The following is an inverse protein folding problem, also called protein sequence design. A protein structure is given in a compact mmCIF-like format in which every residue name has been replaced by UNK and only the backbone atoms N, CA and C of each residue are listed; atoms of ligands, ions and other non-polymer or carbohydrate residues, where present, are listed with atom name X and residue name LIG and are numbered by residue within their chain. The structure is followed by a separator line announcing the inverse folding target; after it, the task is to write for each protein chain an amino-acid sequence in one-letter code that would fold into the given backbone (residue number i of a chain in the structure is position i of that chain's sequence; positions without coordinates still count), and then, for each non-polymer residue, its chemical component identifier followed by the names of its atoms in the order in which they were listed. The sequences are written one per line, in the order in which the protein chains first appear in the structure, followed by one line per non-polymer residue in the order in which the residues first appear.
data_IF_319654735608
#
_entry.id   IF_319654735608
#
_cell.length_a   1.000
_cell.length_b   1.000
_cell.length_c   1.000
_cell.angle_alpha   90.00
_cell.angle_beta   90.00
_cell.angle_gamma   90.00
#
_symmetry.space_group_name_H-M   'P 1'
#
loop_
_entity.id
_entity.type
_entity.pdbx_description
1 polymer ?
#
# COMPACT_ATOMS: atom_id res chain seq x y z
N UNK A 1 -9.78 20.57 -11.40
CA UNK A 1 -9.94 19.31 -10.51
C UNK A 1 -8.76 18.86 -11.62
N UNK A 2 -7.54 18.83 -10.71
CA UNK A 2 -6.11 17.59 -11.08
C UNK A 2 -6.61 15.91 -10.44
N UNK A 3 -6.27 15.40 -11.74
CA UNK A 3 -6.24 13.66 -11.03
C UNK A 3 -5.18 13.20 -11.28
N UNK A 4 -4.53 12.03 -10.36
CA UNK A 4 -3.10 11.49 -10.97
C UNK A 4 -3.65 9.92 -10.14
N UNK A 5 -3.16 8.88 -11.18
CA UNK A 5 -2.90 7.54 -10.77
C UNK A 5 -1.79 7.19 -10.41
N UNK A 6 -1.56 6.83 -8.72
CA UNK A 6 -0.66 6.90 -8.52
C UNK A 6 -0.49 4.45 -8.61
N UNK A 7 0.88 4.49 -9.86
CA UNK A 7 1.15 3.42 -10.35
C UNK A 7 2.86 2.81 -9.26
N UNK A 8 3.02 1.42 -9.11
CA UNK A 8 4.00 1.05 -8.43
C UNK A 8 4.75 0.05 -9.50
N UNK A 9 5.97 -0.18 -9.00
CA UNK A 9 7.03 -1.17 -9.37
C UNK A 9 6.14 -2.65 -8.89
N UNK A 10 6.33 -2.47 -7.29
CA UNK A 10 5.75 -3.76 -7.01
C UNK A 10 4.84 -3.09 -5.56
N UNK A 11 4.17 -4.56 -4.86
CA UNK A 11 3.22 -4.79 -3.85
C UNK A 11 4.32 -4.25 -2.65
N UNK A 12 3.31 -3.39 -2.11
CA UNK A 12 4.12 -2.51 -0.93
C UNK A 12 4.87 -1.08 -0.98
N UNK A 13 5.37 -0.73 -2.33
CA UNK A 13 6.29 0.35 -2.85
C UNK A 13 5.81 1.57 -1.73
N UNK A 14 4.91 1.84 -0.96
CA UNK A 14 4.15 2.78 -0.26
C UNK A 14 3.27 3.75 -0.98
N UNK A 15 2.39 3.77 -1.86
CA UNK A 15 1.82 4.01 -2.96
C UNK A 15 0.48 4.94 -2.01
N UNK A 16 -0.28 4.49 -1.09
CA UNK A 16 -0.87 4.56 0.06
C UNK A 16 -0.29 5.77 0.93
N UNK A 17 0.73 5.51 1.72
CA UNK A 17 1.43 6.12 1.75
C UNK A 17 1.87 7.24 1.45
N UNK A 18 2.46 7.52 0.33
CA UNK A 18 2.69 9.09 -0.23
C UNK A 18 1.04 9.75 -0.69
N UNK A 19 0.22 8.96 -1.02
CA UNK A 19 -0.99 9.72 -0.85
C UNK A 19 -1.24 10.20 0.14
N UNK A 20 -1.71 9.72 1.20
CA UNK A 20 -1.34 10.48 2.68
C UNK A 20 -0.85 11.34 2.93
N UNK A 21 0.43 11.10 2.65
CA UNK A 21 1.54 12.49 2.91
C UNK A 21 0.84 13.54 1.59
N UNK A 22 0.54 13.43 0.59
CA UNK A 22 0.03 14.31 0.01
C UNK A 22 -1.54 15.01 0.20
N UNK A 23 -2.33 14.55 0.32
CA UNK A 23 -3.38 14.73 0.82
C UNK A 23 -3.28 15.70 2.30
N UNK A 24 -2.36 15.42 3.17
CA UNK A 24 -2.12 16.16 4.27
C UNK A 24 -1.63 17.07 4.15
N UNK A 25 -0.59 17.37 3.32
CA UNK A 25 0.33 19.20 2.50
C UNK A 25 -1.01 19.43 2.32
N UNK A 26 -1.96 18.94 1.15
CA UNK A 26 -2.70 19.85 1.03
C UNK A 26 -4.10 19.57 1.48
N UNK A 27 -4.13 20.02 2.91
CA UNK A 27 -5.44 19.90 3.92
C UNK A 27 -6.14 21.11 3.65
N UNK A 28 -6.00 22.00 2.85
CA UNK A 28 -6.61 23.12 2.54
C UNK A 28 -7.52 23.18 1.04
N UNK A 29 -7.26 21.65 0.85
CA UNK A 29 -8.08 21.61 -0.47
C UNK A 29 -8.63 20.20 -0.68
N UNK A 30 -10.19 20.34 -1.43
CA UNK A 30 -10.74 18.80 -1.46
C UNK A 30 -10.50 18.00 -2.39
N UNK A 31 -10.19 17.01 -1.35
CA UNK A 31 -9.37 15.80 -2.02
C UNK A 31 -10.57 14.53 -1.93
N UNK A 32 -10.32 14.15 -3.57
CA UNK A 32 -11.15 12.73 -3.68
C UNK A 32 -10.13 11.50 -3.77
N UNK A 33 -10.16 10.48 -3.33
CA UNK A 33 -9.45 9.24 -3.30
C UNK A 33 -10.27 8.24 -4.04
N UNK A 34 -9.71 7.37 -4.71
CA UNK A 34 -10.17 6.32 -5.33
C UNK A 34 -8.93 5.26 -5.16
N UNK A 35 -9.68 3.74 -5.45
CA UNK A 35 -9.27 2.34 -5.16
C UNK A 35 -9.82 1.78 -6.52
N UNK A 36 -9.77 1.69 -7.97
CA UNK A 36 -10.58 0.97 -8.44
C UNK A 36 -10.60 -0.42 -8.19
N UNK A 37 -9.16 -0.55 -8.34
CA UNK A 37 -8.96 -2.33 -7.84
C UNK A 37 -8.71 -2.53 -6.50
N UNK A 38 -9.56 -2.93 -6.01
CA UNK A 38 -9.80 -3.48 -4.43
C UNK A 38 -8.68 -4.34 -4.01
N UNK A 39 -7.79 -4.70 -3.14
CA UNK A 39 -6.73 -5.85 -2.83
C UNK A 39 -6.97 -6.14 -1.62
N UNK A 40 -6.86 -5.26 -0.57
CA UNK A 40 -7.04 -5.85 1.00
C UNK A 40 -8.59 -5.52 1.50
N UNK A 41 -9.38 -6.50 1.19
CA UNK A 41 -10.46 -6.85 1.42
C UNK A 41 -11.11 -6.75 2.81
N UNK A 42 -12.02 -6.01 3.29
CA UNK A 42 -12.33 -5.92 5.16
C UNK A 42 -13.48 -5.99 4.90
N UNK A 43 -14.53 -7.01 5.50
CA UNK A 43 -16.04 -7.45 5.81
C UNK A 43 -16.38 -5.95 6.96
N UNK A 44 -17.11 -5.00 7.10
CA UNK A 44 -17.51 -4.94 7.74
C UNK A 44 -18.82 -4.00 7.71
N UNK A 45 -19.90 -3.95 8.69
CA UNK A 45 -21.46 -3.53 8.22
C UNK A 45 -21.85 -4.34 7.15
N UNK A 46 -21.71 -5.57 7.20
CA UNK A 46 -21.92 -6.48 5.95
C UNK A 46 -21.98 -6.07 4.42
N UNK A 47 -20.48 -5.47 4.64
CA UNK A 47 -20.09 -4.73 3.01
C UNK A 47 -19.07 -5.23 3.10
N UNK A 48 -18.32 -5.34 1.64
CA UNK A 48 -16.97 -5.50 1.74
C UNK A 48 -16.09 -4.46 1.56
N UNK A 49 -14.84 -3.15 1.75
CA UNK A 49 -14.60 -2.64 1.77
C UNK A 49 -12.85 -3.10 1.64
N UNK A 50 -12.29 -2.11 0.66
CA UNK A 50 -10.93 -1.76 0.71
C UNK A 50 -9.96 -1.58 2.31
N UNK A 51 -9.44 -2.00 2.49
CA UNK A 51 -8.43 -1.28 3.96
C UNK A 51 -7.85 -0.14 4.03
N UNK A 52 -7.35 0.27 2.59
CA UNK A 52 -7.00 1.21 2.31
C UNK A 52 -7.88 2.58 2.16
N UNK A 53 -8.93 2.24 1.06
CA UNK A 53 -9.61 3.52 1.35
C UNK A 53 -10.54 3.22 2.25
N UNK A 54 -11.25 2.43 3.01
CA UNK A 54 -11.45 2.75 4.75
C UNK A 54 -10.62 3.89 5.30
N UNK A 55 -9.46 3.20 5.19
CA UNK A 55 -8.35 4.39 6.31
C UNK A 55 -8.36 5.66 5.24
N UNK A 56 -8.09 6.08 4.13
CA UNK A 56 -8.43 7.06 3.52
C UNK A 56 -9.85 7.93 4.29
N UNK A 57 -10.50 6.84 3.86
CA UNK A 57 -12.06 7.57 4.41
C UNK A 57 -11.88 8.56 5.81
N UNK A 58 -11.38 7.71 6.48
CA UNK A 58 -11.57 7.75 8.02
C UNK A 58 -10.64 9.37 8.35
N UNK A 59 -9.43 8.99 7.74
CA UNK A 59 -8.44 9.89 7.98
C UNK A 59 -8.37 11.15 7.80
N UNK A 60 -8.74 11.71 6.40
CA UNK A 60 -9.21 12.57 5.88
C UNK A 60 -10.98 13.06 5.85
N UNK A 61 -11.29 12.21 6.59
CA UNK A 61 -13.04 12.60 6.50
C UNK A 61 -13.65 12.75 5.68
N UNK A 62 -13.46 12.13 4.47
CA UNK A 62 -13.84 11.67 2.87
C UNK A 62 -15.64 11.57 3.41
N UNK A 63 -16.10 12.65 2.46
CA UNK A 63 -18.06 12.30 2.22
C UNK A 63 -18.21 10.64 1.31
N UNK A 64 -17.37 10.21 1.13
CA UNK A 64 -17.09 9.48 0.28
C UNK A 64 -17.62 7.98 0.90
N UNK A 65 -18.33 6.90 0.86
CA UNK A 65 -18.34 5.48 1.21
C UNK A 65 -17.22 4.63 0.76
N UNK A 66 -16.54 3.84 2.00
CA UNK A 66 -15.79 3.58 1.55
C UNK A 66 -16.20 2.08 0.29
N UNK A 67 -17.12 1.72 0.31
CA UNK A 67 -17.76 0.70 -0.48
C UNK A 67 -17.84 1.48 -1.65
N UNK A 68 -18.04 2.40 -1.87
CA UNK A 68 -17.97 3.22 -3.06
C UNK A 68 -16.72 3.32 -3.92
N UNK A 69 -15.42 3.32 -3.33
CA UNK A 69 -14.12 4.01 -4.04
C UNK A 69 -13.43 2.51 -4.52
N UNK A 70 -14.03 1.05 -5.05
CA UNK A 70 -13.74 0.42 -5.42
C UNK A 70 -14.98 -0.34 -6.58
N UNK A 71 -14.43 -0.56 -7.79
CA UNK A 71 -15.51 -1.75 -8.38
C UNK A 71 -15.63 -2.57 -8.38
N UNK A 72 -14.71 -3.72 -7.56
CA UNK A 72 -14.16 -4.68 -7.30
C UNK A 72 -12.84 -5.26 -6.54
N UNK A 73 -13.11 -6.44 -6.33
CA UNK A 73 -11.71 -7.02 -5.15
C UNK A 73 -11.37 -8.37 -5.95
N UNK A 74 -11.52 -9.17 -6.86
CA UNK A 74 -11.05 -10.41 -7.46
C UNK A 74 -11.13 -10.29 -8.91
N UNK A 75 -10.47 -11.14 -9.95
CA UNK A 75 -10.12 -10.89 -10.78
C UNK A 75 -11.63 -11.83 -11.64
N UNK A 76 -12.26 -13.02 -10.88
CA UNK A 76 -12.69 -13.79 -11.57
C UNK A 76 -14.21 -13.20 -11.32
N UNK A 77 -14.87 -12.65 -10.34
CA UNK A 77 -15.31 -12.13 -9.88
C UNK A 77 -15.84 -10.39 -11.03
N UNK A 78 -14.71 -10.24 -11.49
CA UNK A 78 -14.52 -8.62 -12.22
C UNK A 78 -14.82 -9.41 -13.81
N UNK A 79 -14.28 -10.26 -14.29
CA UNK A 79 -14.15 -11.23 -15.37
C UNK A 79 -15.92 -11.52 -15.65
N UNK A 80 -16.26 -12.17 -14.80
CA UNK A 80 -17.86 -13.04 -15.06
C UNK A 80 -18.75 -11.68 -14.90
N UNK A 81 -18.59 -10.75 -14.18
CA UNK A 81 -19.83 -9.45 -14.12
C UNK A 81 -19.94 -9.01 -15.30
N UNK A 82 -18.22 -8.15 -15.63
CA UNK A 82 -18.40 -7.19 -16.47
C UNK A 82 -17.02 -7.82 -17.95
N UNK A 83 -17.73 -6.69 -18.87
CA UNK A 83 -16.44 -6.81 -19.86
C UNK A 83 -15.66 -5.83 -20.05
N UNK A 84 -14.43 -5.48 -20.87
CA UNK A 84 -14.10 -4.29 -20.66
C UNK A 84 -14.63 -2.81 -20.86
N UNK A 85 -15.39 -2.54 -21.91
CA UNK A 85 -16.39 -1.42 -21.72
C UNK A 85 -17.33 -1.00 -20.37
N UNK A 86 -17.79 -2.55 -19.68
CA UNK A 86 -18.87 -2.13 -18.70
C UNK A 86 -17.69 -1.67 -17.72
N UNK A 87 -16.14 -2.30 -17.35
CA UNK A 87 -15.24 -1.73 -16.92
C UNK A 87 -15.06 -0.32 -16.66
N UNK A 88 -14.71 -0.06 -18.22
CA UNK A 88 -14.50 1.68 -18.83
C UNK A 88 -15.52 2.56 -17.92
N UNK A 89 -16.59 2.32 -18.47
CA UNK A 89 -18.47 2.97 -18.22
C UNK A 89 -17.74 3.46 -16.07
N UNK A 90 -17.89 1.98 -15.54
CA UNK A 90 -17.64 1.83 -14.31
C UNK A 90 -16.55 2.78 -13.53
N UNK A 91 -15.65 2.81 -14.25
CA UNK A 91 -14.13 3.43 -13.76
C UNK A 91 -14.77 5.18 -14.02
N UNK A 92 -15.44 5.41 -15.28
CA UNK A 92 -15.58 6.65 -15.58
C UNK A 92 -16.41 7.44 -14.42
N UNK A 93 -17.87 6.28 -13.97
CA UNK A 93 -18.90 6.96 -13.34
C UNK A 93 -18.56 7.40 -12.14
N UNK A 94 -17.95 6.39 -11.44
CA UNK A 94 -17.31 6.20 -10.01
C UNK A 94 -16.43 7.37 -10.02
N UNK A 95 -15.18 8.12 -10.76
CA UNK A 95 -14.63 8.65 -10.83
C UNK A 95 -15.43 10.08 -11.29
N UNK A 96 -16.26 10.10 -12.05
CA UNK A 96 -17.24 11.68 -12.03
C UNK A 96 -17.94 11.96 -10.58
N UNK A 97 -18.39 10.36 -9.86
CA UNK A 97 -19.02 10.88 -8.99
C UNK A 97 -18.15 11.61 -7.67
N UNK A 98 -16.29 10.43 -7.49
CA UNK A 98 -15.59 11.26 -6.56
C UNK A 98 -15.18 11.98 -6.89
N UNK A 99 -15.01 12.87 -8.46
CA UNK A 99 -14.43 13.90 -8.47
C UNK A 99 -15.14 15.66 -8.08
N UNK A 100 -16.50 15.07 -8.14
CA UNK A 100 -17.07 16.11 -8.22
C UNK A 100 -16.70 16.92 -7.13
N UNK A 101 -16.66 18.94 -7.19
CA UNK A 101 -16.34 19.48 -6.14
C UNK A 101 -15.28 19.22 -5.41
N UNK A 102 -13.92 18.18 -5.96
CA UNK A 102 -12.79 18.53 -5.70
C UNK A 102 -11.71 18.76 -6.22
N UNK A 103 -10.51 19.47 -5.57
CA UNK A 103 -9.26 20.16 -6.01
C UNK A 103 -8.85 19.13 -6.71
N UNK A 104 -8.09 18.22 -6.40
CA UNK A 104 -7.20 16.83 -6.41
C UNK A 104 -8.20 15.45 -6.17
N UNK A 105 -7.64 14.66 -7.63
CA UNK A 105 -8.24 12.97 -6.76
C UNK A 105 -7.09 12.42 -7.19
N UNK A 106 -6.70 11.42 -6.19
CA UNK A 106 -6.18 10.70 -5.93
C UNK A 106 -6.59 9.26 -5.96
N UNK A 107 -6.18 8.38 -7.21
CA UNK A 107 -6.73 6.82 -7.30
C UNK A 107 -5.53 6.27 -7.47
N UNK A 108 -5.73 5.17 -6.62
CA UNK A 108 -4.44 4.10 -5.93
C UNK A 108 -4.72 3.20 -6.84
N UNK A 109 -3.45 2.46 -8.07
CA UNK A 109 -3.48 1.88 -8.91
C UNK A 109 -3.24 0.11 -8.06
N UNK A 110 -2.85 -1.06 -8.82
CA UNK A 110 -2.93 -2.26 -8.05
C UNK A 110 -1.12 -2.42 -8.13
N UNK A 111 -0.83 -3.54 -7.15
CA UNK A 111 0.06 -3.82 -6.74
C UNK A 111 1.41 -3.34 -7.82
N UNK A 112 1.39 -3.75 -8.96
CA UNK A 112 2.46 -3.58 -9.93
C UNK A 112 1.84 -2.90 -11.39
N UNK A 113 2.67 -2.21 -11.85
CA UNK A 113 1.82 -1.57 -13.23
C UNK A 113 1.54 -2.32 -13.93
N UNK A 114 1.30 -3.66 -14.34
CA UNK A 114 0.51 -4.42 -15.18
C UNK A 114 -0.52 -5.72 -14.02
N UNK A 115 -0.74 -5.11 -13.13
CA UNK A 115 -2.03 -6.19 -11.71
C UNK A 115 -3.16 -5.21 -12.57
N UNK A 116 -4.24 -6.03 -12.92
CA UNK A 116 -5.39 -5.56 -13.07
C UNK A 116 -5.62 -5.39 -14.54
N UNK A 117 -4.79 -6.11 -15.43
CA UNK A 117 -4.98 -5.95 -16.98
C UNK A 117 -5.84 -6.67 -17.54
N UNK A 118 -5.55 -7.89 -16.77
CA UNK A 118 -6.40 -9.45 -17.41
C UNK A 118 -8.25 -8.70 -17.27
N UNK A 119 -8.32 -8.04 -15.86
CA UNK A 119 -9.52 -7.08 -15.94
C UNK A 119 -9.81 -5.98 -16.41
N UNK A 120 -9.22 -5.22 -17.15
CA UNK A 120 -8.99 -3.81 -17.28
C UNK A 120 -8.84 -2.83 -16.50
N UNK A 121 -8.29 -2.98 -15.08
CA UNK A 121 -8.05 -2.47 -14.15
C UNK A 121 -6.36 -1.78 -13.76
N UNK A 122 -5.51 -1.96 -15.10
CA UNK A 122 -4.18 -1.54 -14.61
C UNK A 122 -3.97 -0.08 -14.71
N UNK A 123 -2.99 0.16 -14.41
CA UNK A 123 -2.91 2.26 -13.55
C UNK A 123 -3.24 2.94 -15.06
N UNK A 124 -2.44 2.42 -15.74
CA UNK A 124 -2.76 2.57 -17.36
C UNK A 124 -4.11 2.90 -18.25
N UNK A 125 -4.61 1.84 -18.14
CA UNK A 125 -5.75 1.58 -19.02
C UNK A 125 -7.17 2.71 -17.82
N UNK A 126 -6.72 2.68 -16.65
CA UNK A 126 -7.66 3.23 -15.27
C UNK A 126 -7.11 4.77 -15.32
N UNK A 127 -6.24 5.42 -15.76
CA UNK A 127 -5.26 6.65 -16.38
C UNK A 127 -6.32 7.24 -17.25
N UNK A 128 -6.51 6.34 -18.62
CA UNK A 128 -7.08 6.65 -19.96
C UNK A 128 -8.71 6.60 -19.57
N UNK A 129 -9.02 6.26 -18.75
CA UNK A 129 -10.22 5.95 -18.88
C UNK A 129 -10.76 7.53 -17.85
N UNK A 130 -9.92 7.94 -16.98
CA UNK A 130 -10.68 8.90 -15.92
C UNK A 130 -9.40 10.04 -16.92
N UNK A 131 -8.63 10.09 -17.87
CA UNK A 131 -7.60 11.11 -18.09
C UNK A 131 -6.93 11.84 -17.23
N UNK A 132 -6.34 10.84 -16.47
CA UNK A 132 -5.57 11.49 -15.53
C UNK A 132 -4.16 10.92 -15.65
N UNK A 133 -3.18 11.73 -15.25
CA UNK A 133 -1.92 11.78 -15.23
C UNK A 133 -1.15 10.60 -14.52
N UNK A 134 0.08 10.02 -14.61
CA UNK A 134 0.51 9.13 -14.09
C UNK A 134 1.76 9.49 -13.07
N UNK A 135 1.34 9.04 -11.56
CA UNK A 135 2.60 9.15 -10.67
C UNK A 135 2.88 7.98 -10.61
N UNK A 136 4.62 7.68 -10.98
CA UNK A 136 5.25 6.27 -10.19
C UNK A 136 5.99 6.33 -9.24
N UNK A 137 4.93 5.38 -8.15
CA UNK A 137 6.33 4.90 -7.20
C UNK A 137 6.92 3.80 -6.95
N UNK A 138 8.28 4.35 -7.46
CA UNK A 138 9.68 2.83 -7.29
C UNK A 138 10.10 3.10 -6.00
N UNK A 139 10.21 1.71 -5.00
CA UNK A 139 11.01 1.06 -4.27
C UNK A 139 11.33 -0.14 -4.54
N UNK A 140 12.64 -0.26 -4.10
CA UNK A 140 13.13 -1.85 -4.16
C UNK A 140 14.54 -1.46 -3.05
N UNK A 141 14.80 -2.95 -2.59
CA UNK A 141 16.42 -3.30 -1.78
C UNK A 141 17.38 -2.85 -2.21
N UNK A 142 17.32 -2.87 -3.75
CA UNK A 142 18.58 -2.57 -4.30
C UNK A 142 18.18 -1.36 -5.51
N UNK A 143 18.87 -0.14 -5.06
CA UNK A 143 19.09 1.05 -5.52
C UNK A 143 19.42 0.40 -7.55
N UNK A 144 20.07 -0.12 -7.73
CA UNK A 144 20.41 -0.05 -9.25
C UNK A 144 19.04 -0.88 -10.19
N UNK A 145 18.39 -1.52 -9.49
CA UNK A 145 16.89 -2.30 -9.83
C UNK A 145 16.07 -1.04 -10.27
N UNK A 146 16.08 -0.02 -9.27
CA UNK A 146 14.85 1.01 -9.59
C UNK A 146 15.39 1.74 -10.98
N UNK A 147 17.25 1.77 -10.75
CA UNK A 147 17.42 2.97 -12.37
C UNK A 147 17.04 1.50 -13.42
N UNK A 148 17.44 0.66 -13.55
CA UNK A 148 17.56 -0.29 -14.59
C UNK A 148 15.74 -0.31 -14.84
N UNK A 149 14.95 -0.08 -14.02
CA UNK A 149 13.05 -0.54 -14.38
C UNK A 149 12.60 0.90 -14.81
N UNK A 150 13.31 2.08 -14.31
CA UNK A 150 12.75 3.67 -14.67
C UNK A 150 13.51 3.70 -16.12
N UNK A 151 14.75 3.03 -16.78
CA UNK A 151 15.58 2.83 -18.20
C UNK A 151 14.61 2.13 -19.10
N UNK A 152 13.70 1.05 -18.20
CA UNK A 152 12.73 0.28 -19.25
C UNK A 152 11.53 0.76 -19.63
N UNK A 153 11.53 1.44 -18.35
CA UNK A 153 9.90 2.53 -18.94
C UNK A 153 10.29 3.63 -19.72
N UNK A 154 11.01 4.31 -19.46
CA UNK A 154 11.57 5.03 -20.57
C UNK A 154 11.47 4.87 -22.07
N UNK A 155 12.47 3.79 -22.22
CA UNK A 155 12.60 3.33 -23.44
C UNK A 155 12.31 2.14 -24.17
N UNK A 156 11.59 1.44 -23.57
CA UNK A 156 11.18 0.02 -23.99
C UNK A 156 9.60 -0.02 -23.63
N UNK A 157 8.77 1.41 -23.43
CA UNK A 157 7.53 1.20 -23.19
C UNK A 157 6.89 2.63 -23.88
N UNK A 158 5.36 2.30 -24.06
CA UNK A 158 4.70 3.70 -24.18
C UNK A 158 4.15 4.59 -23.26
N UNK A 159 4.67 4.30 -21.59
CA UNK A 159 4.35 4.47 -20.27
C UNK A 159 4.45 6.03 -20.16
N UNK A 160 5.79 6.40 -20.87
CA UNK A 160 6.00 8.12 -20.58
C UNK A 160 5.57 9.08 -20.91
N UNK A 161 4.53 8.68 -21.76
CA UNK A 161 3.89 9.74 -22.35
C UNK A 161 2.91 9.97 -21.54
N UNK A 162 2.63 9.13 -20.47
CA UNK A 162 1.48 9.69 -19.85
C UNK A 162 2.09 10.39 -17.97
N UNK A 163 3.41 9.75 -18.28
CA UNK A 163 4.05 9.52 -16.71
C UNK A 163 4.42 11.52 -16.33
N UNK A 164 3.71 11.96 -15.55
CA UNK A 164 4.27 13.24 -14.47
C UNK A 164 5.62 13.18 -14.27
N UNK A 165 6.44 12.03 -13.46
CA UNK A 165 7.44 11.97 -12.81
C UNK A 165 7.37 10.35 -11.81
N UNK A 166 8.51 10.26 -11.24
CA UNK A 166 8.93 9.68 -10.11
C UNK A 166 8.99 9.76 -8.88
N UNK A 167 8.33 9.24 -7.79
CA UNK A 167 8.88 9.61 -6.71
C UNK A 167 9.39 7.93 -6.21
N UNK A 168 10.64 8.10 -5.66
CA UNK A 168 11.24 7.12 -4.94
C UNK A 168 11.36 6.85 -3.48
N UNK A 169 10.77 6.10 -3.18
CA UNK A 169 10.38 5.94 -1.65
C UNK A 169 11.50 4.39 -1.43
N UNK A 170 11.23 4.28 -0.29
CA UNK A 170 12.18 3.72 1.01
C UNK A 170 13.91 3.76 0.78
N UNK A 171 14.51 4.69 0.49
CA UNK A 171 15.55 4.89 0.12
C UNK A 171 16.49 4.74 1.73
N UNK A 172 17.43 3.83 1.61
CA UNK A 172 18.18 3.51 2.89
C UNK A 172 19.06 4.46 3.57
N UNK A 173 19.67 4.98 2.49
CA UNK A 173 20.67 5.96 2.34
C UNK A 173 20.58 7.49 1.31
N UNK A 174 19.78 8.43 2.02
CA UNK A 174 19.18 9.69 1.06
C UNK A 174 21.18 10.22 0.77
N UNK A 175 22.33 9.64 1.51
CA UNK A 175 23.10 10.67 0.92
C UNK A 175 24.11 9.88 -0.04
N UNK A 176 24.06 8.07 -0.08
CA UNK A 176 24.46 7.32 -1.22
C UNK A 176 23.60 7.73 -2.18
N UNK A 177 22.36 7.94 -2.14
CA UNK A 177 21.16 8.13 -2.95
C UNK A 177 21.56 9.82 -3.61
N UNK A 178 21.59 10.59 -3.21
CA UNK A 178 22.18 11.68 -3.67
C UNK A 178 24.00 11.73 -4.41
N UNK A 179 24.80 11.47 -3.96
CA UNK A 179 26.03 11.12 -4.87
C UNK A 179 26.48 9.92 -5.83
N UNK A 180 25.50 8.58 -5.66
CA UNK A 180 25.41 7.57 -6.56
C UNK A 180 24.54 7.72 -7.69
N UNK A 181 23.22 7.69 -7.15
CA UNK A 181 21.92 7.48 -8.08
C UNK A 181 21.54 8.62 -8.53
N UNK A 182 21.15 9.52 -8.19
CA UNK A 182 20.08 10.50 -8.73
C UNK A 182 21.23 11.29 -9.90
N UNK A 183 22.61 11.44 -10.01
CA UNK A 183 23.18 11.72 -11.70
C UNK A 183 23.17 10.57 -12.30
N UNK A 184 22.54 9.39 -12.09
CA UNK A 184 22.43 8.18 -13.41
C UNK A 184 21.02 8.54 -13.68
N UNK A 185 19.91 9.10 -12.86
CA UNK A 185 18.82 8.68 -13.07
C UNK A 185 18.28 10.84 -13.91
N UNK A 186 19.31 11.51 -13.96
CA UNK A 186 19.48 12.72 -14.85
C UNK A 186 19.83 12.39 -16.25
N UNK A 187 20.76 11.50 -16.63
CA UNK A 187 21.01 10.59 -17.81
C UNK A 187 19.75 10.34 -18.29
N UNK A 188 18.57 9.26 -17.87
CA UNK A 188 17.84 9.03 -18.59
C UNK A 188 16.69 10.00 -18.61
N UNK A 189 16.76 11.20 -18.44
CA UNK A 189 15.40 12.15 -18.78
C UNK A 189 14.06 11.85 -18.15
N UNK A 190 14.29 10.84 -16.81
CA UNK A 190 12.83 11.09 -16.03
C UNK A 190 12.86 12.18 -14.56
N UNK A 191 11.77 12.29 -14.82
CA UNK A 191 11.62 13.69 -14.42
C UNK A 191 11.01 13.36 -12.61
N UNK A 192 11.97 13.33 -11.98
CA UNK A 192 11.96 12.94 -10.30
C UNK A 192 11.19 13.78 -9.67
N UNK A 193 10.47 13.85 -8.84
CA UNK A 193 8.92 14.04 -8.41
C UNK A 193 9.67 14.55 -7.05
N UNK A 194 10.02 13.70 -6.29
CA UNK A 194 10.72 13.12 -4.77
C UNK A 194 11.27 11.94 -4.43
N UNK A 195 12.14 11.86 -3.38
CA UNK A 195 13.28 10.81 -2.57
C UNK A 195 12.99 10.48 -1.14
N UNK A 196 11.88 9.63 -0.66
CA UNK A 196 11.62 9.74 0.22
C UNK A 196 12.48 8.48 1.22
N UNK A 197 13.06 9.01 2.31
CA UNK A 197 13.65 7.98 2.97
C UNK A 197 12.69 6.84 3.83
N UNK A 198 13.48 5.78 4.20
CA UNK A 198 13.01 4.28 4.65
C UNK A 198 12.51 4.95 5.81
N UNK A 199 11.45 4.76 6.69
CA UNK A 199 11.25 4.97 7.79
C UNK A 199 10.47 3.66 8.44
N UNK A 200 11.14 2.63 9.43
CA UNK A 200 10.49 1.84 9.76
C UNK A 200 9.87 1.56 10.53
N UNK A 201 9.33 3.03 11.29
CA UNK A 201 7.92 3.22 12.05
C UNK A 201 6.70 3.06 10.88
N UNK A 202 6.67 3.01 9.86
CA UNK A 202 5.65 2.97 8.60
C UNK A 202 5.48 1.60 8.02
N UNK A 203 6.35 0.82 8.76
CA UNK A 203 6.69 -1.08 8.32
C UNK A 203 6.15 -1.63 9.07
N UNK A 204 5.75 -1.40 10.45
CA UNK A 204 5.62 -2.15 11.37
C UNK A 204 3.97 -1.92 11.19
N UNK A 205 3.52 -3.70 12.26
CA UNK A 205 2.55 -3.67 12.55
C UNK A 205 1.78 -3.26 14.27
N UNK A 206 0.38 -3.38 14.47
CA UNK A 206 0.41 -3.36 16.07
C UNK A 206 -0.59 -4.59 16.41
N UNK A 207 -0.39 -5.60 17.43
CA UNK A 207 -1.84 -6.43 17.59
C UNK A 207 -2.87 -5.93 17.59
N UNK A 208 -3.72 -4.52 17.95
CA UNK A 208 -4.72 -4.19 17.32
C UNK A 208 -5.22 -4.34 15.95
N UNK A 209 -4.14 -4.15 15.20
CA UNK A 209 -4.85 -4.45 13.52
C UNK A 209 -4.73 -6.02 13.22
N UNK A 210 -3.76 -6.67 14.14
CA UNK A 210 -4.29 -8.29 13.83
C UNK A 210 -5.11 -8.69 14.61
N UNK A 211 -5.86 -8.22 15.71
CA UNK A 211 -6.89 -8.53 16.22
C UNK A 211 -8.50 -8.12 15.26
N UNK A 212 -8.30 -7.01 14.86
CA UNK A 212 -9.25 -6.26 14.08
C UNK A 212 -9.35 -7.11 12.51
N UNK A 213 -8.04 -7.44 11.72
CA UNK A 213 -7.92 -8.13 10.83
C UNK A 213 -8.71 -10.02 11.14
N UNK A 214 -8.11 -10.39 12.07
CA UNK A 214 -8.71 -12.17 12.36
C UNK A 214 -9.71 -12.20 12.85
N UNK A 215 -10.32 -10.85 13.33
CA UNK A 215 -11.63 -11.05 14.34
C UNK A 215 -11.36 -11.75 15.59
N UNK A 216 -9.91 -11.46 15.98
CA UNK A 216 -9.42 -12.19 17.14
C UNK A 216 -10.10 -11.35 18.56
N UNK A 217 -10.47 -12.52 19.52
CA UNK A 217 -10.39 -11.55 21.18
C UNK A 217 -9.36 -11.64 21.42
N UNK A 218 -9.25 -10.55 22.24
CA UNK A 218 -8.19 -9.69 23.25
C UNK A 218 -8.42 -10.27 24.54
N UNK A 219 -7.89 -11.13 25.03
CA UNK A 219 -7.86 -12.22 26.41
C UNK A 219 -7.15 -11.48 27.71
N UNK A 220 -6.36 -10.17 27.48
CA UNK A 220 -5.27 -9.37 28.21
C UNK A 220 -4.35 -8.62 27.71
N UNK A 221 -4.22 -7.26 28.03
CA UNK A 221 -3.27 -6.73 27.75
C UNK A 221 -3.65 -5.68 26.83
N UNK A 222 -4.87 -5.43 26.83
CA UNK A 222 -5.74 -4.38 26.08
C UNK A 222 -5.14 -2.95 25.91
N UNK A 223 -4.29 -2.33 27.26
CA UNK A 223 -3.67 -1.59 27.19
C UNK A 223 -2.24 -1.49 26.09
N UNK A 224 -1.60 -2.83 25.76
CA UNK A 224 -0.47 -2.84 24.77
C UNK A 224 -0.57 -3.22 23.69
N UNK A 225 -2.05 -2.95 23.14
CA UNK A 225 -2.41 -3.13 21.52
C UNK A 225 -1.84 -2.26 20.58
N UNK A 226 -1.37 -0.99 20.98
CA UNK A 226 -0.85 0.26 20.28
C UNK A 226 0.87 -0.02 20.71
N UNK A 227 1.80 -1.53 20.96
CA UNK A 227 2.82 -1.28 20.56
C UNK A 227 2.89 -2.21 19.28
N UNK A 228 4.12 -1.63 18.72
CA UNK A 228 4.99 -1.91 17.58
C UNK A 228 5.19 -3.21 17.45
N UNK A 229 5.43 -3.96 16.26
CA UNK A 229 5.69 -5.48 15.90
C UNK A 229 6.40 -5.21 15.25
N UNK A 230 8.04 -5.59 15.34
CA UNK A 230 9.00 -5.58 14.69
C UNK A 230 9.63 -6.57 13.77
N UNK A 231 9.14 -7.74 14.64
CA UNK A 231 9.36 -9.19 14.46
C UNK A 231 8.28 -10.17 14.73
N UNK A 232 8.28 -11.20 13.94
CA UNK A 232 7.30 -12.23 13.87
C UNK A 232 8.11 -13.69 14.23
N UNK A 233 7.84 -14.57 15.46
CA UNK A 233 8.04 -15.69 15.65
C UNK A 233 7.02 -16.79 15.87
N UNK A 234 7.14 -17.91 15.15
CA UNK A 234 6.35 -19.27 14.82
C UNK A 234 7.08 -20.21 15.97
N UNK A 235 6.35 -20.46 17.29
CA UNK A 235 6.74 -21.26 18.12
C UNK A 235 6.14 -22.31 17.84
N UNK A 236 6.21 -22.97 16.88
CA UNK A 236 6.44 -24.69 17.13
C UNK A 236 6.80 -25.45 17.28
N UNK A 237 7.72 -25.10 17.90
CA UNK A 237 8.86 -25.86 18.85
C UNK A 237 9.22 -26.06 20.51
N UNK A 238 9.53 -26.71 20.76
CA UNK A 238 9.42 -26.70 22.44
C UNK A 238 10.00 -25.16 23.37
N UNK A 239 9.55 -24.69 24.00
CA UNK A 239 9.90 -23.61 24.43
C UNK A 239 11.56 -23.51 24.62
N UNK A 240 12.35 -24.54 25.18
CA UNK A 240 13.59 -24.82 25.47
C UNK A 240 14.25 -24.65 24.17
N UNK A 241 14.10 -25.01 22.95
CA UNK A 241 14.22 -24.62 21.72
C UNK A 241 14.30 -23.23 21.97
N UNK A 242 12.96 -22.66 21.14
CA UNK A 242 12.47 -21.31 21.20
C UNK A 242 13.56 -20.00 22.02
N UNK A 243 13.63 -20.37 22.76
CA UNK A 243 14.77 -19.65 23.98
C UNK A 243 15.93 -19.62 23.28
N UNK A 244 16.67 -20.81 22.34
CA UNK A 244 17.84 -19.99 21.77
C UNK A 244 17.98 -19.82 20.76
N UNK A 245 16.70 -19.34 19.93
CA UNK A 245 16.35 -19.15 18.83
C UNK A 245 16.44 -17.87 19.31
N UNK A 246 17.39 -16.91 17.78
CA UNK A 246 17.45 -15.28 17.81
C UNK A 246 16.66 -14.69 17.59
N UNK A 247 15.77 -15.27 17.21
CA UNK A 247 14.02 -14.27 16.56
C UNK A 247 13.76 -14.19 18.25
N UNK A 248 13.44 -15.23 19.14
CA UNK A 248 12.69 -14.87 19.85
C UNK A 248 13.10 -14.10 20.89
N UNK A 249 14.45 -13.71 20.66
CA UNK A 249 15.00 -12.84 21.73
C UNK A 249 15.46 -11.34 21.29
N UNK A 250 14.06 -11.12 20.12
CA UNK A 250 14.25 -10.33 19.69
C UNK A 250 13.14 -9.09 20.71
N UNK A 251 12.90 -8.20 20.48
CA UNK A 251 12.28 -6.97 21.17
C UNK A 251 11.10 -6.67 20.11
N UNK A 252 9.80 -6.18 20.36
CA UNK A 252 9.26 -5.90 19.59
C UNK A 252 8.60 -6.52 18.82
N UNK A 253 8.60 -8.39 19.23
CA UNK A 253 7.92 -9.04 18.67
C UNK A 253 6.35 -10.01 18.75
N UNK A 254 5.80 -10.22 17.84
CA UNK A 254 4.83 -11.16 17.77
C UNK A 254 4.58 -12.94 17.95
N UNK A 255 4.32 -13.72 18.66
CA UNK A 255 4.64 -15.00 18.88
C UNK A 255 3.29 -15.79 18.68
N UNK A 256 3.49 -16.31 17.49
CA UNK A 256 2.35 -17.40 16.84
C UNK A 256 2.45 -18.41 16.93
N UNK A 257 1.72 -19.33 18.52
CA UNK A 257 1.73 -21.01 18.70
C UNK A 257 0.48 -21.18 19.24
N UNK A 258 0.16 -22.65 19.03
CA UNK A 258 -0.90 -23.44 19.52
C UNK A 258 -1.19 -22.77 20.77
N UNK A 259 -2.85 -22.90 20.75
CA UNK A 259 -3.01 -22.16 22.27
C UNK A 259 -3.25 -23.39 23.26
N UNK A 260 -2.86 -24.67 23.75
CA UNK A 260 -1.98 -25.64 23.84
C UNK A 260 -0.74 -25.58 24.90
N UNK A 261 -0.08 -24.43 23.94
CA UNK A 261 1.41 -24.91 24.23
C UNK A 261 1.60 -23.77 25.09
N UNK A 262 1.05 -23.85 26.54
CA UNK A 262 1.49 -23.32 27.84
C UNK A 262 3.03 -23.22 27.95
N UNK A 263 3.93 -24.05 27.83
CA UNK A 263 5.21 -23.66 27.97
C UNK A 263 5.51 -22.62 26.63
N UNK A 264 5.21 -22.23 25.62
CA UNK A 264 5.74 -20.94 25.23
C UNK A 264 5.13 -19.89 25.14
N UNK A 265 3.38 -19.86 25.53
CA UNK A 265 3.09 -19.13 26.61
C UNK A 265 3.87 -18.57 27.30
N UNK A 266 4.10 -18.99 28.59
CA UNK A 266 4.34 -18.54 30.05
C UNK A 266 5.62 -18.05 29.29
N UNK A 267 6.83 -18.70 28.21
CA UNK A 267 8.04 -18.22 28.15
C UNK A 267 8.16 -17.16 27.18
N UNK A 268 7.07 -16.84 26.56
CA UNK A 268 6.63 -15.59 25.95
C UNK A 268 6.28 -14.17 26.56
N UNK A 269 5.49 -14.61 28.03
CA UNK A 269 5.32 -13.64 28.74
C UNK A 269 6.77 -13.34 29.74
N UNK A 270 7.71 -14.32 29.76
CA UNK A 270 9.07 -14.00 30.28
C UNK A 270 9.92 -13.17 29.97
N UNK A 271 9.60 -12.93 28.52
CA UNK A 271 10.79 -12.55 27.20
C UNK A 271 10.05 -11.18 26.58
N UNK A 272 10.26 -10.49 27.33
CA UNK A 272 10.04 -8.64 26.08
C UNK A 272 9.35 -8.96 25.01
N UNK A 273 7.89 -8.91 24.79
CA UNK A 273 6.72 -9.87 23.57
C UNK A 273 5.92 -8.75 23.90
N UNK A 274 5.72 -7.93 22.77
CA UNK A 274 4.48 -6.95 22.08
C UNK A 274 3.55 -7.30 22.32
#
# INVERSE_FOLDING_TARGET
MKSFVFASNRKNAGKTTVIMGLARVLSDKRIGYMKPFGERVVYKKKRLWDYDAAAMTRVFKLDENPEDLSIGFDHSKLLYMYDAETVKEKVKDNFARISDKKDYVFIEGGKTLYHGCSVYLDSFSVADYTGSKVVYVASSVDEYSIIDELYHIKNNTKADEKLVGVIINKVESMENWRDVYQPLLERIDVNILGVLPRKKELEVTTPALIAEQLFAKVISGEEWLSNEIENIFIGAMSASAAIKNPLFNKKNKLIITSGDRTDIILASIEHDTS
#
